data_IF_684303500510
#
_entry.id   IF_684303500510
#
_cell.length_a   1.000
_cell.length_b   1.000
_cell.length_c   1.000
_cell.angle_alpha   90.00
_cell.angle_beta   90.00
_cell.angle_gamma   90.00
#
_symmetry.space_group_name_H-M   'P 1'
#
loop_
_entity.id
_entity.type
_entity.pdbx_description
1 polymer ?
#
# COMPACT_ATOMS: atom_id res chain seq x y z
N UNK A 1 12.95 -18.49 4.44
CA UNK A 1 12.64 -18.79 3.28
C UNK A 1 11.00 -17.96 3.05
N UNK A 2 9.97 -18.56 3.83
CA UNK A 2 8.91 -17.52 3.53
C UNK A 2 8.67 -16.15 3.15
N UNK A 3 9.88 -15.31 4.02
CA UNK A 3 9.54 -13.67 4.06
C UNK A 3 9.74 -12.94 2.90
N UNK A 4 11.15 -13.86 1.82
CA UNK A 4 11.14 -13.05 1.11
C UNK A 4 10.06 -14.07 0.06
N UNK A 5 9.65 -14.81 -0.23
CA UNK A 5 8.29 -14.77 -1.19
C UNK A 5 6.96 -14.16 -0.90
N UNK A 6 7.33 -14.21 0.54
CA UNK A 6 5.96 -12.73 1.14
C UNK A 6 6.36 -11.79 0.59
N UNK A 7 7.26 -11.29 0.53
CA UNK A 7 7.82 -9.38 0.15
C UNK A 7 7.96 -9.92 -1.35
N UNK A 8 7.98 -10.90 -2.25
CA UNK A 8 7.96 -11.15 -3.48
C UNK A 8 6.23 -10.95 -3.84
N UNK A 9 5.85 -11.57 -3.65
CA UNK A 9 4.35 -11.74 -3.54
C UNK A 9 3.28 -10.17 -3.18
N UNK A 10 3.87 -9.38 -1.93
CA UNK A 10 3.53 -8.48 -1.97
C UNK A 10 4.15 -7.16 -3.34
N UNK A 11 5.03 -7.47 -3.64
CA UNK A 11 6.04 -6.40 -4.31
C UNK A 11 5.10 -7.13 -6.05
N UNK A 12 4.87 -7.63 -6.24
CA UNK A 12 4.05 -8.09 -7.39
C UNK A 12 2.87 -7.97 -7.56
N UNK A 13 2.09 -7.67 -6.36
CA UNK A 13 0.60 -7.52 -6.16
C UNK A 13 0.53 -6.15 -6.53
N UNK A 14 1.36 -4.78 -6.08
CA UNK A 14 1.78 -3.57 -6.58
C UNK A 14 2.13 -3.25 -7.80
N UNK A 15 2.91 -4.21 -8.50
CA UNK A 15 3.23 -3.91 -10.00
C UNK A 15 1.94 -4.00 -10.86
N UNK A 16 1.09 -5.55 -10.24
CA UNK A 16 -0.17 -6.03 -10.81
C UNK A 16 -1.05 -4.51 -10.50
N UNK A 17 -1.71 -3.89 -9.73
CA UNK A 17 -2.05 -2.86 -9.33
C UNK A 17 -1.80 -1.55 -10.09
N UNK A 18 -0.84 -1.37 -10.12
CA UNK A 18 -0.20 -0.21 -11.15
C UNK A 18 -0.63 -0.17 -12.40
N UNK A 19 -0.28 -1.33 -13.07
CA UNK A 19 -0.11 -1.82 -14.27
C UNK A 19 -1.89 -1.61 -14.76
N UNK A 20 -2.79 -2.15 -14.02
CA UNK A 20 -3.83 -1.93 -13.99
C UNK A 20 -4.83 -0.53 -14.02
N UNK A 21 -4.41 0.00 -12.94
CA UNK A 21 -4.20 1.64 -13.01
C UNK A 21 -3.80 2.74 -13.97
N UNK A 22 -2.46 2.08 -14.97
CA UNK A 22 -2.03 2.99 -16.07
C UNK A 22 -3.25 2.84 -17.06
N UNK A 23 -3.97 1.72 -17.19
CA UNK A 23 -4.92 1.73 -18.21
C UNK A 23 -6.39 1.26 -18.17
N UNK A 24 -7.10 2.88 -17.82
CA UNK A 24 -8.02 2.92 -17.28
C UNK A 24 -9.34 2.54 -18.48
N UNK A 25 -8.49 3.04 -19.47
CA UNK A 25 -9.50 2.98 -21.55
C UNK A 25 -10.07 1.34 -20.94
N UNK A 26 -9.36 0.45 -20.96
CA UNK A 26 -9.94 -1.10 -21.17
C UNK A 26 -11.43 -1.16 -20.21
N UNK A 27 -11.34 -0.53 -19.03
CA UNK A 27 -12.61 -0.77 -18.65
C UNK A 27 -13.54 0.94 -18.56
N UNK A 28 -13.57 1.47 -19.84
CA UNK A 28 -14.16 2.20 -20.17
C UNK A 28 -15.32 1.72 -21.58
N UNK A 29 -14.96 0.64 -22.05
CA UNK A 29 -16.07 -0.49 -22.08
C UNK A 29 -16.63 -0.77 -21.39
N UNK A 30 -16.50 -1.44 -20.28
CA UNK A 30 -17.39 -1.65 -19.22
C UNK A 30 -18.48 -0.69 -19.02
N UNK A 31 -17.89 1.13 -19.20
CA UNK A 31 -18.67 2.33 -18.68
C UNK A 31 -20.04 1.78 -19.92
N UNK A 32 -19.99 1.16 -20.78
CA UNK A 32 -21.22 1.23 -21.77
C UNK A 32 -22.35 0.36 -21.40
N UNK A 33 -21.80 -1.06 -20.41
CA UNK A 33 -22.77 -1.88 -20.43
C UNK A 33 -23.87 -1.68 -19.16
N UNK A 34 -23.85 -0.66 -18.64
CA UNK A 34 -24.59 -0.31 -17.15
C UNK A 34 -23.94 0.53 -16.03
N UNK A 35 -23.40 1.85 -16.24
CA UNK A 35 -21.81 1.81 -15.69
C UNK A 35 -22.02 2.71 -14.30
N UNK A 36 -23.22 2.78 -13.91
CA UNK A 36 -23.59 3.86 -12.56
C UNK A 36 -23.84 2.67 -11.35
N UNK A 37 -22.81 2.60 -10.44
CA UNK A 37 -22.31 2.40 -9.19
C UNK A 37 -22.53 3.29 -7.94
N UNK A 38 -23.46 3.63 -7.22
CA UNK A 38 -23.77 4.73 -6.98
C UNK A 38 -24.20 6.26 -7.20
N UNK A 39 -24.50 6.30 -8.57
CA UNK A 39 -24.97 7.67 -9.24
C UNK A 39 -23.25 7.92 -10.18
N UNK A 40 -22.63 7.18 -9.95
CA UNK A 40 -20.23 7.60 -10.67
C UNK A 40 -20.09 6.23 -11.89
N UNK A 41 -19.54 6.74 -12.43
CA UNK A 41 -19.19 6.01 -13.94
C UNK A 41 -18.14 4.31 -13.43
N UNK A 42 -18.34 3.53 -13.77
CA UNK A 42 -17.87 2.11 -13.23
C UNK A 42 -16.47 2.55 -13.27
N UNK A 43 -15.80 3.12 -14.48
CA UNK A 43 -14.18 3.38 -14.13
C UNK A 43 -13.69 4.08 -13.69
N UNK A 44 -14.49 5.49 -12.87
CA UNK A 44 -13.87 6.23 -11.75
C UNK A 44 -14.02 5.26 -10.04
N UNK A 45 -15.30 4.53 -10.00
CA UNK A 45 -15.52 3.82 -9.06
C UNK A 45 -14.33 2.29 -8.65
N UNK A 46 -14.21 1.77 -10.01
CA UNK A 46 -12.94 0.73 -10.33
C UNK A 46 -11.39 1.61 -9.87
N UNK A 47 -11.33 3.18 -10.26
CA UNK A 47 -9.52 3.24 -9.73
C UNK A 47 -9.52 3.46 -8.67
N UNK A 48 -11.06 3.89 -7.50
CA UNK A 48 -11.00 4.25 -6.32
C UNK A 48 -10.99 3.03 -5.65
N UNK A 49 -11.30 1.89 -6.03
CA UNK A 49 -11.21 0.68 -5.73
C UNK A 49 -9.46 -0.26 -5.64
N UNK A 50 -8.69 0.84 -6.73
CA UNK A 50 -7.49 0.45 -6.93
C UNK A 50 -6.69 1.13 -6.07
N UNK A 51 -7.05 2.35 -5.77
CA UNK A 51 -6.08 3.23 -5.07
C UNK A 51 -6.04 2.82 -3.75
N UNK A 52 -7.37 1.98 -3.46
CA UNK A 52 -7.54 2.02 -1.94
C UNK A 52 -7.24 0.79 -1.55
N UNK A 53 -6.82 -0.06 -2.61
CA UNK A 53 -6.15 -1.48 -2.54
C UNK A 53 -4.72 -1.03 -2.00
N UNK A 54 -4.17 -0.50 -3.13
CA UNK A 54 -2.61 -0.28 -3.33
C UNK A 54 -2.58 0.71 -1.59
N UNK A 55 -3.40 1.48 -1.44
CA UNK A 55 -3.25 2.04 -0.02
C UNK A 55 -3.11 1.39 1.48
N UNK A 56 -4.30 -0.17 1.28
CA UNK A 56 -4.29 -1.04 2.44
C UNK A 56 -2.94 -2.38 2.12
N UNK A 57 -2.67 -2.76 0.81
CA UNK A 57 -1.21 -3.75 0.47
C UNK A 57 -0.30 -2.50 1.50
N UNK A 58 0.19 -1.43 1.30
CA UNK A 58 1.23 -0.46 1.89
C UNK A 58 1.14 -0.36 3.42
N UNK A 59 -0.33 -0.59 3.91
CA UNK A 59 -0.27 -0.47 5.15
C UNK A 59 -0.43 -1.89 5.56
N UNK A 60 -0.52 -3.15 5.14
CA UNK A 60 -0.39 -4.21 5.80
C UNK A 60 1.03 -4.71 5.17
N UNK A 61 2.17 -3.92 4.45
CA UNK A 61 3.71 -3.74 4.18
C UNK A 61 4.13 -3.28 5.25
N UNK A 62 3.64 -2.24 5.75
CA UNK A 62 3.75 -1.53 6.63
C UNK A 62 4.48 -2.13 8.17
N UNK A 63 2.94 -2.87 8.77
CA UNK A 63 2.49 -3.96 9.74
C UNK A 63 3.62 -4.78 9.63
N UNK A 64 3.78 -5.58 8.45
CA UNK A 64 4.21 -6.33 8.45
C UNK A 64 5.91 -5.97 8.69
N UNK A 65 6.25 -5.04 8.49
CA UNK A 65 7.36 -4.71 8.19
C UNK A 65 7.73 -4.37 9.92
N UNK A 66 7.04 -3.82 10.63
CA UNK A 66 6.78 -3.46 12.38
C UNK A 66 7.09 -4.79 12.83
N UNK A 67 6.38 -5.42 12.52
CA UNK A 67 6.30 -7.02 13.26
C UNK A 67 7.93 -8.18 13.06
N UNK A 68 7.70 -7.59 11.98
CA UNK A 68 9.55 -8.29 11.44
C UNK A 68 10.57 -7.74 12.44
N UNK A 69 10.92 -6.75 13.20
CA UNK A 69 10.92 -5.99 13.68
C UNK A 69 12.65 -5.14 12.71
N UNK A 70 12.17 -5.52 11.44
CA UNK A 70 12.89 -4.52 10.66
C UNK A 70 12.56 -3.08 10.61
N UNK A 71 11.64 -2.18 11.16
CA UNK A 71 11.44 -1.33 11.25
C UNK A 71 12.06 -0.66 12.84
N UNK A 72 13.55 -1.04 12.79
CA UNK A 72 14.15 -0.60 13.87
C UNK A 72 14.05 0.72 13.72
N UNK A 73 13.35 1.85 14.16
CA UNK A 73 13.86 2.64 14.61
C UNK A 73 14.83 3.59 15.86
N UNK A 74 15.51 2.90 15.57
CA UNK A 74 16.97 3.74 16.86
C UNK A 74 16.49 4.62 17.32
N UNK A 75 16.13 4.71 18.25
CA UNK A 75 15.03 6.35 18.84
C UNK A 75 16.67 6.10 19.54
N UNK A 76 17.48 7.11 19.00
CA UNK A 76 18.97 7.74 19.36
C UNK A 76 18.89 8.74 20.66
N UNK A 77 18.98 7.61 21.96
CA UNK A 77 18.53 8.10 23.67
C UNK A 77 19.55 8.88 23.14
N UNK A 78 19.62 10.35 23.09
CA UNK A 78 20.23 11.43 23.29
C UNK A 78 20.80 11.52 24.84
N UNK A 79 22.26 12.03 25.01
CA UNK A 79 23.15 10.95 25.89
C UNK A 79 22.08 11.53 26.84
N UNK A 80 22.31 11.07 28.23
CA UNK A 80 21.52 11.89 29.39
C UNK A 80 23.09 12.83 30.13
N UNK A 81 22.63 14.14 29.81
CA UNK A 81 23.52 15.11 30.35
C UNK A 81 23.70 14.47 31.68
N UNK A 82 24.53 14.09 32.22
CA UNK A 82 25.65 14.22 33.87
C UNK A 82 25.60 15.26 34.27
N UNK A 83 24.46 15.48 34.94
CA UNK A 83 24.70 16.57 35.90
C UNK A 83 25.47 15.87 36.90
N UNK A 84 26.86 15.86 37.05
CA UNK A 84 28.02 15.75 38.16
C UNK A 84 27.40 17.05 39.21
N UNK A 85 27.43 15.81 40.19
CA UNK A 85 27.74 16.16 41.52
C UNK A 85 28.05 17.56 41.57
N UNK A 86 26.97 18.38 42.38
CA UNK A 86 27.29 19.43 43.47
C UNK A 86 26.22 19.27 44.92
#
# INVERSE_FOLDING_TARGET
>A
MSDTFSRGLIAFSFFVLISLSCFPVLFDWSNRIQPWVFNIPFSMFWQLMLISGMCLLLLIWCIADAWSGDLDVEIERMPKENNEER
#
